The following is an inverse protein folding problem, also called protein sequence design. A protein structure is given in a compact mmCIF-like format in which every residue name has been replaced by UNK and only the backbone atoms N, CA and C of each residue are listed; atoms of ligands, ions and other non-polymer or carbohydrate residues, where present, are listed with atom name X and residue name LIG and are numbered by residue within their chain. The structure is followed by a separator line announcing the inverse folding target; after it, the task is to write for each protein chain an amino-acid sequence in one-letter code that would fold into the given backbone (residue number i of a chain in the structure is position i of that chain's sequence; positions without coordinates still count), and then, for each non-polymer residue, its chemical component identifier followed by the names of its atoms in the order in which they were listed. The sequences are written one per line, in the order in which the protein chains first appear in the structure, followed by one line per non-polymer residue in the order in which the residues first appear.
data_IF_980288160196
#
_entry.id   IF_980288160196
#
_cell.length_a   1.000
_cell.length_b   1.000
_cell.length_c   1.000
_cell.angle_alpha   90.00
_cell.angle_beta   90.00
_cell.angle_gamma   90.00
#
_symmetry.space_group_name_H-M   'P 1'
#
loop_
_entity.id
_entity.type
_entity.pdbx_description
1 polymer ?
#
# COMPACT_ATOMS: atom_id res chain seq x y z
N UNK A 1 -13.40 11.59 -8.57
CA UNK A 1 -12.70 11.74 -7.45
C UNK A 1 -13.34 11.30 -5.80
N UNK A 2 -14.82 11.39 -6.24
CA UNK A 2 -14.97 10.91 -5.15
C UNK A 2 -15.24 9.72 -4.29
N UNK A 3 -14.99 8.64 -5.52
CA UNK A 3 -15.09 7.40 -5.54
C UNK A 3 -14.13 6.22 -4.54
N UNK A 4 -12.88 6.27 -5.17
CA UNK A 4 -11.97 5.73 -4.61
C UNK A 4 -11.37 5.92 -3.01
N UNK A 5 -12.22 6.81 -2.20
CA UNK A 5 -11.95 7.13 -0.83
C UNK A 5 -11.26 6.63 0.25
N UNK A 6 -12.43 5.23 0.19
CA UNK A 6 -12.14 4.53 1.39
C UNK A 6 -11.07 3.48 1.09
N UNK A 7 -10.80 3.14 -0.13
CA UNK A 7 -9.50 1.95 0.08
C UNK A 7 -8.51 2.53 -0.17
N UNK A 8 -8.30 3.88 -0.65
CA UNK A 8 -6.98 5.13 -0.49
C UNK A 8 -6.81 5.34 0.96
N UNK A 9 -7.84 5.57 1.87
CA UNK A 9 -7.94 5.80 3.06
C UNK A 9 -7.21 4.58 3.61
N UNK A 10 -7.45 3.37 3.93
CA UNK A 10 -7.06 2.14 4.57
C UNK A 10 -5.49 2.45 4.12
N UNK A 11 -5.00 2.28 2.49
CA UNK A 11 -3.92 2.24 2.33
C UNK A 11 -3.01 3.32 2.80
N UNK A 12 -3.47 4.81 2.71
CA UNK A 12 -3.19 6.06 3.31
C UNK A 12 -3.09 6.02 4.62
N UNK A 13 -4.06 4.92 5.30
CA UNK A 13 -3.85 5.24 6.96
C UNK A 13 -2.92 3.91 7.43
N UNK A 14 -2.66 3.14 6.57
CA UNK A 14 -1.34 2.47 6.37
C UNK A 14 -0.36 2.82 6.40
N UNK A 15 -0.11 4.02 5.05
CA UNK A 15 0.58 4.96 5.06
C UNK A 15 1.26 5.94 6.10
N UNK A 16 0.45 6.55 6.30
CA UNK A 16 -0.40 7.28 7.07
C UNK A 16 0.05 7.57 8.99
N UNK A 17 0.87 6.58 8.96
CA UNK A 17 1.86 6.29 10.36
C UNK A 17 2.54 7.45 10.44
N UNK A 18 2.36 8.71 9.94
CA UNK A 18 3.32 9.96 10.17
C UNK A 18 4.63 9.97 9.60
N UNK A 19 5.33 8.57 8.37
CA UNK A 19 6.22 8.68 7.80
C UNK A 19 6.56 9.61 6.24
N UNK A 20 5.42 9.31 5.74
CA UNK A 20 5.07 9.45 4.31
C UNK A 20 6.02 11.16 3.82
N UNK A 21 5.20 11.73 4.37
CA UNK A 21 5.64 13.10 3.93
C UNK A 21 7.21 13.59 3.95
N UNK A 22 8.33 13.10 5.02
CA UNK A 22 8.84 12.95 5.67
C UNK A 22 9.93 12.37 4.59
N UNK A 23 10.05 11.29 4.12
CA UNK A 23 10.68 10.14 3.44
C UNK A 23 10.60 10.86 1.63
N UNK A 24 9.82 11.61 1.40
CA UNK A 24 9.56 12.31 0.35
C UNK A 24 11.34 12.93 -0.11
N UNK A 25 11.38 13.76 0.76
CA UNK A 25 12.75 14.29 1.07
C UNK A 25 13.92 13.94 0.90
N UNK A 26 13.99 12.61 1.45
CA UNK A 26 15.13 11.65 2.45
C UNK A 26 15.45 10.70 1.35
N UNK A 27 15.03 9.96 0.39
CA UNK A 27 15.48 8.99 -0.61
C UNK A 27 16.89 8.59 -0.25
N UNK A 28 16.54 7.63 0.10
CA UNK A 28 17.88 6.28 -0.07
C UNK A 28 17.19 5.09 -1.09
N UNK A 29 18.13 4.99 -1.95
CA UNK A 29 17.97 4.10 -3.02
C UNK A 29 18.28 2.47 -2.36
N UNK A 30 17.36 2.64 -1.54
CA UNK A 30 17.86 0.87 -0.84
C UNK A 30 16.66 0.43 -2.07
N UNK A 31 17.23 -1.03 -2.31
CA UNK A 31 16.81 -2.21 -3.10
C UNK A 31 15.06 -1.41 -2.64
N UNK A 32 14.11 -1.38 -3.44
CA UNK A 32 12.92 -1.08 -3.92
C UNK A 32 12.23 -2.29 -4.36
N UNK A 33 12.24 -3.56 -3.41
CA UNK A 33 11.60 -5.18 -4.12
C UNK A 33 10.47 -4.71 -4.94
N UNK A 34 9.18 -3.47 -4.27
CA UNK A 34 8.52 -3.71 -5.06
C UNK A 34 8.15 -2.91 -6.69
N UNK A 35 9.48 -2.40 -6.89
CA UNK A 35 9.94 -1.93 -8.27
C UNK A 35 10.14 -2.94 -9.07
N UNK A 36 10.11 -4.11 -8.80
CA UNK A 36 10.49 -5.79 -9.43
C UNK A 36 9.22 -6.32 -9.65
N UNK A 37 7.82 -5.49 -9.00
CA UNK A 37 6.51 -6.23 -9.21
C UNK A 37 6.24 -5.06 -10.03
N UNK A 38 6.33 -3.92 -10.38
CA UNK A 38 5.05 -3.15 -10.99
C UNK A 38 5.76 -3.15 -12.46
N UNK A 39 4.91 -3.12 -13.49
CA UNK A 39 4.77 -2.36 -14.72
C UNK A 39 5.66 -1.27 -15.38
N UNK A 40 6.55 -1.48 -15.95
CA UNK A 40 7.49 -0.28 -16.57
C UNK A 40 7.20 1.31 -16.56
N UNK A 41 6.01 0.85 -17.48
CA UNK A 41 5.08 2.44 -17.46
C UNK A 41 4.30 2.81 -16.03
N UNK A 42 4.54 2.45 -15.02
CA UNK A 42 3.99 2.57 -13.44
C UNK A 42 4.03 4.19 -13.48
N UNK A 43 3.41 5.45 -12.96
CA UNK A 43 3.15 6.78 -13.30
C UNK A 43 3.65 6.91 -12.09
N UNK A 44 3.54 6.39 -10.93
CA UNK A 44 3.98 6.72 -9.23
C UNK A 44 4.35 5.59 -8.43
N UNK A 45 5.18 5.83 -7.68
CA UNK A 45 5.65 4.73 -6.65
C UNK A 45 5.55 5.55 -5.47
N UNK A 46 4.97 4.70 -4.32
CA UNK A 46 5.77 5.48 -2.66
C UNK A 46 5.70 3.71 -2.50
N UNK A 47 6.75 3.77 -1.85
CA UNK A 47 7.69 2.87 -1.28
C UNK A 47 8.18 2.83 -0.02
N UNK A 48 7.57 2.40 1.06
CA UNK A 48 8.32 2.36 3.00
C UNK A 48 9.24 0.70 2.51
N UNK A 49 10.35 0.48 2.52
CA UNK A 49 11.52 -0.45 2.89
C UNK A 49 11.21 -1.12 3.94
N UNK A 50 10.88 -0.20 5.31
CA UNK A 50 11.13 -0.65 6.36
C UNK A 50 10.14 0.24 7.54
N UNK A 51 9.26 -0.06 7.02
CA UNK A 51 8.22 0.90 8.67
C UNK A 51 8.47 1.19 9.63
N UNK A 52 8.91 0.15 10.13
CA UNK A 52 9.37 -0.07 11.91
C UNK A 52 10.47 0.72 12.22
N UNK A 53 12.07 0.78 11.28
CA UNK A 53 12.79 1.59 11.33
C UNK A 53 12.12 3.07 11.08
N UNK A 54 11.30 2.97 9.95
CA UNK A 54 10.65 4.77 9.48
C UNK A 54 10.19 5.03 11.14
N UNK A 55 9.40 4.99 11.31
CA UNK A 55 8.91 5.06 12.75
C UNK A 55 9.78 5.29 13.80
N UNK A 56 10.93 4.46 14.17
CA UNK A 56 11.59 4.74 15.32
C UNK A 56 12.38 6.55 14.74
N UNK A 57 13.33 6.34 14.01
CA UNK A 57 13.72 7.48 12.86
C UNK A 57 13.05 8.53 13.09
N UNK A 58 11.90 8.73 12.50
CA UNK A 58 10.92 9.96 12.78
C UNK A 58 11.09 10.19 14.44
N UNK A 59 10.43 9.16 15.28
CA UNK A 59 10.37 9.68 16.82
C UNK A 59 11.81 10.47 17.06
N UNK A 60 12.67 10.41 16.38
CA UNK A 60 13.92 11.49 16.90
C UNK A 60 14.18 12.56 16.41
N UNK A 61 13.19 13.34 15.42
CA UNK A 61 13.01 14.21 14.58
C UNK A 61 12.29 15.54 15.13
N UNK A 62 12.54 16.69 14.71
CA UNK A 62 11.96 17.89 15.52
C UNK A 62 10.71 17.78 15.56
N UNK A 63 10.18 17.13 14.37
CA UNK A 63 8.26 17.52 13.65
C UNK A 63 8.11 16.42 14.53
N UNK A 64 8.89 15.42 14.91
CA UNK A 64 7.71 14.16 15.72
C UNK A 64 8.06 14.84 17.52
N UNK A 65 8.50 15.65 17.90
CA UNK A 65 8.88 16.12 19.46
C UNK A 65 7.55 17.52 19.00
N UNK A 66 7.68 18.43 18.11
CA UNK A 66 6.34 19.25 17.96
C UNK A 66 4.92 18.88 17.76
N UNK A 67 5.05 17.39 16.66
CA UNK A 67 3.43 16.54 16.73
C UNK A 67 3.03 15.95 17.82
N UNK A 68 3.73 15.30 19.07
CA UNK A 68 3.45 15.22 20.26
C UNK A 68 3.77 16.31 21.41
N UNK A 69 3.63 17.78 21.09
CA UNK A 69 3.26 18.88 21.50
C UNK A 69 1.72 18.89 21.76
N UNK A 70 0.63 19.13 23.46
CA UNK A 70 -0.35 18.66 23.62
C UNK A 70 -1.58 19.90 23.10
N UNK A 71 -0.81 21.29 22.47
CA UNK A 71 -0.97 22.55 22.10
C UNK A 71 -1.39 22.04 20.73
N UNK A 72 -0.29 21.19 19.63
CA UNK A 72 -0.67 21.24 18.05
C UNK A 72 -1.33 19.75 18.29
N UNK A 73 -1.37 18.54 19.32
CA UNK A 73 -2.59 17.56 19.00
C UNK A 73 -3.91 18.28 19.42
N UNK A 74 -4.17 19.28 20.03
CA UNK A 74 -5.68 20.08 20.56
C UNK A 74 -5.86 20.61 19.32
N UNK A 75 -5.12 21.46 18.37
CA UNK A 75 -4.87 22.31 17.52
C UNK A 75 -5.27 21.33 16.16
N UNK A 76 -5.10 19.72 15.87
CA UNK A 76 -5.29 19.06 14.85
C UNK A 76 -6.27 17.97 14.99
N UNK A 77 -6.71 18.19 16.89
CA UNK A 77 -8.02 17.16 17.18
C UNK A 77 -9.69 17.64 16.48
N UNK A 78 -9.30 19.02 15.82
CA UNK A 78 -10.69 19.26 15.29
C UNK A 78 -10.88 18.67 13.70
N UNK A 79 -9.78 19.28 12.72
CA UNK A 79 -9.43 18.87 11.50
C UNK A 79 -9.18 17.20 10.99
N UNK A 80 -8.48 16.60 12.18
CA UNK A 80 -7.99 15.13 12.31
C UNK A 80 -9.40 14.51 12.66
N UNK A 81 -10.36 14.98 13.18
CA UNK A 81 -11.98 14.23 13.27
C UNK A 81 -12.34 13.23 12.71
N UNK A 82 -11.99 12.87 11.60
CA UNK A 82 -11.71 11.37 11.13
C UNK A 82 -11.15 10.23 11.35
N UNK A 83 -9.72 10.38 12.30
CA UNK A 83 -8.98 9.55 13.03
C UNK A 83 -9.72 8.85 14.29
N UNK A 84 -10.11 7.46 14.29
CA UNK A 84 -10.29 6.72 14.80
C UNK A 84 -9.91 7.47 16.46
N UNK A 85 -11.06 6.97 17.31
CA UNK A 85 -10.59 7.00 19.28
C UNK A 85 -9.37 6.63 19.46
N UNK A 86 -7.99 7.27 20.12
CA UNK A 86 -6.73 6.64 20.79
C UNK A 86 -6.61 5.62 21.04
N UNK A 87 -7.86 4.76 21.58
CA UNK A 87 -7.80 3.36 21.91
C UNK A 87 -7.73 2.35 20.72
N UNK A 88 -8.94 2.87 19.49
CA UNK A 88 -8.61 2.11 18.33
C UNK A 88 -7.34 2.04 17.83
N UNK A 89 -6.43 3.25 17.81
CA UNK A 89 -5.39 3.31 16.72
C UNK A 89 -3.84 2.98 17.84
N UNK A 90 -4.10 2.74 19.16
CA UNK A 90 -3.51 1.75 19.83
C UNK A 90 -3.65 0.81 19.44
N UNK A 91 -4.55 -0.01 19.15
CA UNK A 91 -5.04 -1.33 19.00
C UNK A 91 -4.91 -1.81 17.54
N UNK A 92 -4.77 -1.15 16.77
CA UNK A 92 -4.71 -1.01 15.14
C UNK A 92 -2.70 -1.12 14.97
N UNK A 93 -1.97 0.07 15.45
CA UNK A 93 -1.07 0.28 15.92
C UNK A 93 -0.24 -1.45 16.59
N UNK A 94 -0.64 -1.89 17.47
CA UNK A 94 -0.32 -2.96 18.21
C UNK A 94 -0.59 -4.13 17.32
N UNK A 95 -1.94 -4.13 16.27
CA UNK A 95 -1.84 -4.96 15.65
C UNK A 95 -0.69 -5.38 13.77
N UNK A 96 -0.69 -4.14 13.45
CA UNK A 96 0.31 -3.63 12.64
C UNK A 96 2.07 -4.07 13.29
N UNK A 97 2.03 -3.55 14.54
CA UNK A 97 3.47 -3.96 15.16
C UNK A 97 3.76 -5.49 14.84
N UNK A 98 2.63 -6.39 15.29
CA UNK A 98 2.58 -7.97 15.41
C UNK A 98 3.18 -8.76 13.78
N UNK A 99 2.88 -7.85 12.98
CA UNK A 99 2.81 -8.11 11.57
C UNK A 99 4.46 -8.03 10.91
N UNK A 100 5.22 -7.08 11.44
CA UNK A 100 6.39 -6.67 10.93
C UNK A 100 6.44 -6.16 9.47
N UNK A 101 5.81 -5.47 9.41
CA UNK A 101 5.19 -5.14 7.93
C UNK A 101 6.90 -4.39 7.04
N UNK A 102 6.83 -5.23 6.03
CA UNK A 102 8.02 -4.48 5.39
C UNK A 102 7.50 -4.49 3.85
N UNK A 103 8.96 -3.62 2.96
CA UNK A 103 8.28 -3.55 1.40
C UNK A 103 6.56 -3.23 1.34
N UNK A 104 6.55 -2.00 2.13
CA UNK A 104 4.94 -1.62 2.02
C UNK A 104 4.90 -0.29 0.85
N UNK A 105 4.14 -0.88 -0.20
CA UNK A 105 3.94 0.20 -1.11
C UNK A 105 2.63 0.35 -1.78
N UNK A 106 2.65 1.56 -2.61
CA UNK A 106 1.21 1.89 -3.23
C UNK A 106 1.48 2.24 -4.37
N UNK A 107 1.38 1.64 -5.47
CA UNK A 107 1.88 2.41 -7.08
C UNK A 107 0.18 2.85 -7.76
N UNK A 108 0.13 3.87 -8.53
CA UNK A 108 -0.46 4.08 -9.51
C UNK A 108 0.58 3.65 -10.91
N UNK A 109 -0.23 2.58 -11.52
CA UNK A 109 -0.20 1.94 -12.52
C UNK A 109 -0.52 2.39 -14.16
N UNK A 110 -1.55 3.24 -14.04
CA UNK A 110 -1.97 3.46 -15.34
C UNK A 110 -3.36 4.07 -15.02
N UNK A 111 -3.77 5.29 -15.89
CA UNK A 111 -5.33 5.94 -16.08
C UNK A 111 -5.94 5.23 -16.85
N UNK A 112 -7.18 5.04 -16.73
CA UNK A 112 -7.80 5.00 -18.17
C UNK A 112 -8.29 5.54 -18.93
N UNK A 113 -7.70 5.38 -19.83
CA UNK A 113 -8.00 6.34 -21.37
C UNK A 113 -9.38 6.92 -21.47
N UNK A 114 -10.87 6.48 -21.29
CA UNK A 114 -11.51 6.71 -21.51
C UNK A 114 -12.41 7.18 -20.01
N UNK A 115 -12.60 6.84 -18.91
CA UNK A 115 -13.10 6.96 -17.68
C UNK A 115 -12.37 7.98 -16.89
N UNK A 116 -10.60 8.19 -16.63
CA UNK A 116 -9.67 8.22 -16.43
C UNK A 116 -9.76 7.93 -14.84
N UNK A 117 -10.26 6.72 -14.98
CA UNK A 117 -9.95 6.24 -13.65
C UNK A 117 -8.43 5.56 -13.47
N UNK A 118 -7.89 5.69 -12.44
CA UNK A 118 -6.85 4.90 -11.57
C UNK A 118 -6.60 3.76 -11.53
N UNK A 119 -5.73 2.88 -12.01
CA UNK A 119 -5.38 1.56 -11.55
C UNK A 119 -4.26 1.57 -10.57
N UNK A 120 -4.81 0.96 -9.13
CA UNK A 120 -3.61 1.00 -8.01
C UNK A 120 -3.50 -0.60 -7.95
N UNK A 121 -2.46 -0.14 -7.48
CA UNK A 121 -1.84 -1.48 -7.03
C UNK A 121 -1.20 -1.37 -5.71
N UNK A 122 -0.98 -1.89 -4.19
CA UNK A 122 -0.53 -1.88 -3.22
C UNK A 122 0.13 -3.39 -2.69
N UNK A 123 0.86 -3.45 -1.39
CA UNK A 123 0.58 -4.30 -1.03
C UNK A 123 2.06 -4.25 0.23
N UNK A 124 2.14 -5.32 0.50
CA UNK A 124 3.18 -5.16 2.19
C UNK A 124 3.90 -6.89 2.44
N UNK A 125 5.00 -7.10 2.41
CA UNK A 125 5.55 -8.35 2.88
C UNK A 125 5.60 -8.23 4.74
N UNK A 126 4.91 -9.22 5.61
CA UNK A 126 4.83 -9.29 6.37
C UNK A 126 5.36 -10.50 7.22
N UNK A 127 5.67 -10.66 8.37
CA UNK A 127 6.36 -11.57 9.02
C UNK A 127 4.77 -11.84 10.12
N UNK A 128 4.45 -13.83 10.01
CA UNK A 128 3.37 -14.11 10.65
C UNK A 128 2.41 -14.82 10.08
N UNK A 129 1.21 -14.95 10.36
CA UNK A 129 0.13 -15.99 9.93
C UNK A 129 -0.46 -14.81 9.08
N UNK A 130 -1.14 -15.25 8.17
CA UNK A 130 -1.93 -14.67 7.00
C UNK A 130 -3.23 -13.88 7.57
N UNK A 131 -4.04 -15.20 8.78
CA UNK A 131 -5.35 -14.38 9.48
C UNK A 131 -4.96 -12.93 10.18
N UNK A 132 -4.01 -13.09 10.54
CA UNK A 132 -3.52 -11.74 11.33
C UNK A 132 -3.15 -10.43 10.29
N UNK A 133 -3.31 -10.60 9.24
CA UNK A 133 -3.57 -9.44 8.15
C UNK A 133 -5.02 -9.39 7.69
N UNK A 134 -5.79 -10.73 7.69
CA UNK A 134 -6.68 -10.58 7.53
C UNK A 134 -7.60 -10.31 8.89
N UNK A 135 -7.30 -10.23 9.83
CA UNK A 135 -7.70 -9.23 10.76
C UNK A 135 -7.59 -7.95 10.65
N UNK A 136 -6.73 -7.65 10.24
CA UNK A 136 -6.26 -6.09 9.76
C UNK A 136 -7.09 -5.55 9.25
N UNK A 137 -7.34 -6.07 7.86
CA UNK A 137 -7.97 -5.55 7.14
C UNK A 137 -9.54 -5.76 7.10
N UNK A 138 -10.38 -6.64 7.65
CA UNK A 138 -11.39 -6.99 8.15
C UNK A 138 -12.72 -5.28 8.31
N UNK A 139 -12.00 -4.72 9.21
CA UNK A 139 -12.91 -3.32 9.06
C UNK A 139 -13.09 -2.86 7.96
N UNK A 140 -11.88 -2.93 7.18
CA UNK A 140 -12.07 -2.33 5.32
C UNK A 140 -12.25 -2.96 5.03
N UNK A 141 -12.79 -4.39 4.78
CA UNK A 141 -13.14 -5.21 3.73
C UNK A 141 -14.87 -5.02 4.41
N UNK A 142 -15.25 -4.83 6.00
CA UNK A 142 -16.53 -4.74 5.83
C UNK A 142 -17.11 -3.24 5.58
N UNK A 143 -16.39 -2.02 5.97
CA UNK A 143 -16.47 -0.57 5.39
C UNK A 143 -16.80 -0.62 3.43
N UNK A 144 -16.20 -1.50 2.95
CA UNK A 144 -15.97 -2.01 1.63
C UNK A 144 -17.41 -2.21 0.97
N UNK A 145 -18.02 -3.91 1.90
CA UNK A 145 -19.20 -4.11 1.93
C UNK A 145 -20.79 -2.78 2.27
N UNK A 146 -20.19 -2.36 3.13
CA UNK A 146 -21.23 -1.13 3.57
C UNK A 146 -21.36 -0.16 2.59
N UNK A 147 -19.88 0.21 1.88
CA UNK A 147 -20.06 1.31 0.91
C UNK A 147 -21.10 0.95 -0.21
N UNK A 148 -20.86 -0.43 -0.94
CA UNK A 148 -21.37 -1.41 -1.72
C UNK A 148 -22.14 -2.38 -1.54
N UNK A 149 -23.84 -2.01 -1.14
CA UNK A 149 -24.19 -3.61 -0.61
C UNK A 149 -24.44 -4.50 -1.92
N UNK A 150 -24.86 -3.83 -3.06
CA UNK A 150 -24.79 -4.50 -4.31
C UNK A 150 -23.59 -5.00 -4.50
N UNK A 151 -22.55 -5.18 -4.17
CA UNK A 151 -20.95 -5.81 -4.58
C UNK A 151 -21.26 -7.18 -4.40
N UNK A 152 -20.43 -7.69 -4.90
CA UNK A 152 -20.60 -9.27 -5.08
C UNK A 152 -19.16 -9.24 -4.79
N UNK A 153 -18.68 -10.63 -3.31
CA UNK A 153 -17.76 -11.08 -3.17
C UNK A 153 -17.53 -12.46 -3.39
N UNK A 154 -16.30 -12.90 -4.63
CA UNK A 154 -15.90 -14.20 -5.11
C UNK A 154 -14.85 -14.51 -4.69
N UNK A 155 -14.44 -15.58 -4.48
CA UNK A 155 -12.88 -16.41 -4.72
C UNK A 155 -12.63 -17.14 -6.19
N UNK A 156 -11.81 -16.58 -6.53
CA UNK A 156 -10.87 -17.22 -8.06
C UNK A 156 -10.15 -18.03 -7.44
N UNK A 157 -9.75 -19.11 -8.30
CA UNK A 157 -8.02 -19.73 -8.04
C UNK A 157 -7.39 -18.90 -9.80
N UNK A 158 -6.55 -18.47 -9.30
CA UNK A 158 -5.48 -17.79 -10.81
C UNK A 158 -4.33 -18.48 -10.22
N UNK A 159 -4.02 -19.54 -11.38
CA UNK A 159 -2.48 -20.18 -11.79
C UNK A 159 -2.11 -20.86 -10.35
N UNK A 160 -2.89 -21.39 -9.94
CA UNK A 160 -3.03 -21.91 -8.10
C UNK A 160 -3.23 -20.97 -6.54
N UNK A 161 -3.08 -19.81 -6.98
CA UNK A 161 -3.38 -18.57 -6.24
C UNK A 161 -4.90 -18.41 -6.01
N UNK A 162 -5.15 -18.63 -4.41
CA UNK A 162 -6.33 -18.08 -4.50
C UNK A 162 -6.18 -16.34 -4.62
N UNK A 163 -7.48 -15.99 -5.14
CA UNK A 163 -7.47 -14.66 -5.19
C UNK A 163 -8.72 -14.12 -4.55
N UNK A 164 -8.92 -13.23 -4.11
CA UNK A 164 -10.41 -12.89 -3.26
C UNK A 164 -11.04 -11.95 -4.17
N UNK A 165 -11.85 -11.17 -4.64
CA UNK A 165 -12.55 -10.45 -5.19
C UNK A 165 -13.73 -9.96 -4.73
N UNK A 166 -13.78 -8.57 -4.74
CA UNK A 166 -15.13 -7.53 -4.39
C UNK A 166 -15.50 -7.18 -6.05
N UNK A 167 -15.97 -7.17 -6.60
CA UNK A 167 -17.56 -6.61 -7.88
C UNK A 167 -17.80 -4.99 -7.05
N UNK A 168 -17.51 -4.04 -7.40
CA UNK A 168 -18.62 -3.32 -6.71
C UNK A 168 -20.10 -2.66 -6.76
N UNK A 169 -20.30 -3.26 -8.10
CA UNK A 169 -21.50 -2.95 -9.03
C UNK A 169 -21.43 -1.88 -10.33
N UNK A 170 -20.39 -1.29 -10.01
CA UNK A 170 -20.30 -0.06 -10.75
C UNK A 170 -19.11 0.17 -11.82
N UNK A 171 -18.41 -1.13 -12.04
CA UNK A 171 -17.70 -1.60 -12.97
C UNK A 171 -16.13 -1.66 -12.17
N UNK A 172 -15.63 -1.58 -11.02
CA UNK A 172 -14.40 -1.23 -10.47
C UNK A 172 -14.82 -2.95 -9.59
N UNK A 173 -13.28 -3.87 -9.55
CA UNK A 173 -12.96 -5.33 -8.66
C UNK A 173 -12.41 -5.16 -7.96
N UNK A 174 -12.03 -4.78 -6.34
CA UNK A 174 -11.34 -5.10 -5.82
C UNK A 174 -10.84 -6.36 -6.18
N UNK A 175 -9.40 -6.69 -6.04
CA UNK A 175 -9.29 -7.70 -6.05
C UNK A 175 -7.69 -7.87 -4.86
N UNK A 176 -7.49 -9.36 -4.48
CA UNK A 176 -6.43 -9.68 -3.33
C UNK A 176 -5.54 -10.87 -3.24
N UNK A 177 -4.75 -10.94 -3.26
CA UNK A 177 -4.08 -12.45 -2.98
C UNK A 177 -2.58 -12.36 -2.41
N UNK A 178 -3.01 -13.87 -1.11
CA UNK A 178 -1.29 -13.50 -0.77
C UNK A 178 -0.80 -14.41 -1.93
N UNK A 179 0.86 -14.21 -1.69
CA UNK A 179 2.05 -14.56 -2.48
C UNK A 179 3.29 -14.89 -1.28
N UNK A 180 2.75 -16.19 -0.77
CA UNK A 180 3.79 -16.27 0.71
C UNK A 180 3.63 -15.68 1.36
N UNK A 181 4.58 -14.61 1.71
CA UNK A 181 4.55 -13.46 2.81
C UNK A 181 3.92 -12.21 2.65
N UNK A 182 4.10 -11.88 1.14
CA UNK A 182 3.66 -10.91 0.27
C UNK A 182 2.49 -10.65 0.49
N UNK A 183 1.36 -9.53 0.59
CA UNK A 183 -0.06 -9.57 0.53
C UNK A 183 -0.06 -8.65 -0.79
N UNK A 184 -0.99 -8.60 -1.76
CA UNK A 184 -1.10 -7.54 -2.31
C UNK A 184 -2.78 -7.29 -2.79
N UNK A 185 -3.27 -6.17 -3.26
CA UNK A 185 -4.26 -5.63 -3.49
C UNK A 185 -3.93 -4.47 -4.61
N UNK A 186 -5.40 -4.93 -5.43
CA UNK A 186 -5.21 -4.18 -6.63
C UNK A 186 -6.94 -3.30 -6.45
N UNK A 187 -7.54 -2.25 -7.75
CA UNK A 187 -8.33 -1.98 -7.82
C UNK A 187 -8.95 -2.62 -9.28
N UNK A 188 -8.26 -3.38 -9.45
CA UNK A 188 -8.40 -4.13 -10.92
C UNK A 188 -7.92 -5.47 -11.16
N UNK A 189 -8.73 -6.75 -11.15
CA UNK A 189 -8.21 -7.68 -11.32
C UNK A 189 -7.11 -8.17 -12.35
N UNK A 190 -6.85 -7.87 -13.46
CA UNK A 190 -6.34 -7.78 -14.91
C UNK A 190 -4.87 -7.76 -14.20
N UNK A 191 -4.70 -6.18 -13.72
CA UNK A 191 -3.76 -5.52 -12.77
C UNK A 191 -2.81 -6.69 -11.43
N UNK A 192 -4.04 -6.97 -10.94
CA UNK A 192 -3.19 -7.79 -9.94
C UNK A 192 -2.95 -9.41 -10.98
N UNK A 193 -3.43 -9.82 -11.51
CA UNK A 193 -2.71 -11.47 -12.33
C UNK A 193 -1.88 -11.03 -13.16
N UNK A 194 -1.74 -9.82 -14.05
CA UNK A 194 -0.40 -9.70 -14.36
C UNK A 194 0.64 -9.65 -13.21
N UNK A 195 0.45 -8.83 -12.08
CA UNK A 195 1.28 -8.99 -11.23
C UNK A 195 1.93 -10.07 -10.86
N UNK A 196 1.22 -11.34 -10.50
CA UNK A 196 1.02 -12.44 -9.67
C UNK A 196 2.06 -13.02 -11.34
N UNK A 197 2.22 -12.86 -11.76
CA UNK A 197 2.59 -13.17 -13.34
C UNK A 197 4.09 -12.68 -13.27
N UNK A 198 4.46 -11.28 -13.22
CA UNK A 198 5.30 -10.95 -13.45
C UNK A 198 5.99 -11.53 -11.76
N UNK A 199 6.38 -11.86 -10.83
CA UNK A 199 6.55 -11.83 -9.79
C UNK A 199 6.78 -13.49 -10.10
N UNK A 200 6.14 -14.44 -10.51
CA UNK A 200 6.66 -15.41 -10.78
C UNK A 200 7.14 -15.91 -12.19
N UNK A 201 7.42 -14.93 -12.82
CA UNK A 201 8.35 -14.92 -14.17
C UNK A 201 7.25 -16.57 -15.24
N UNK A 202 6.25 -15.73 -15.00
CA UNK A 202 5.36 -16.69 -15.82
C UNK A 202 4.75 -16.00 -17.53
N UNK A 203 4.96 -16.49 -18.65
CA UNK A 203 3.81 -16.21 -19.65
C UNK A 203 4.91 -14.70 -20.41
N UNK A 204 3.60 -14.14 -21.09
CA UNK A 204 4.80 -12.54 -21.56
C UNK A 204 4.78 -11.74 -20.50
N UNK A 205 4.47 -11.84 -19.33
CA UNK A 205 4.66 -11.23 -18.44
C UNK A 205 5.96 -11.25 -17.97
N UNK A 206 7.62 -12.10 -18.34
CA UNK A 206 8.46 -11.40 -18.94
C UNK A 206 8.90 -10.21 -19.10
N UNK A 207 7.43 -9.16 -19.42
CA UNK A 207 7.83 -8.09 -19.44
C UNK A 207 8.58 -7.52 -18.70
N UNK A 208 9.85 -6.48 -18.62
CA UNK A 208 10.39 -5.66 -17.80
C UNK A 208 9.73 -5.02 -16.64
N UNK A 209 10.51 -5.00 -15.44
CA UNK A 209 9.55 -4.79 -14.60
C UNK A 209 9.97 -2.65 -14.66
N UNK A 210 9.45 -2.37 -13.62
CA UNK A 210 10.17 -1.11 -13.38
C UNK A 210 10.92 -0.93 -12.65
N UNK A 211 11.93 -1.45 -12.13
CA UNK A 211 13.27 -1.81 -11.99
C UNK A 211 14.40 -1.82 -12.90
N UNK A 212 13.65 -1.99 -14.21
CA UNK A 212 14.67 -2.99 -15.08
C UNK A 212 14.17 -1.19 -16.18
N UNK A 213 13.37 -0.24 -15.94
CA UNK A 213 13.24 0.77 -16.61
C UNK A 213 14.22 1.89 -16.63
N UNK A 214 14.96 2.18 -17.63
CA UNK A 214 16.37 2.74 -17.88
C UNK A 214 16.05 4.47 -16.79
N UNK A 215 14.82 4.96 -17.40
CA UNK A 215 14.45 6.07 -16.54
C UNK A 215 14.48 6.16 -15.11
N UNK A 216 13.79 5.56 -14.80
CA UNK A 216 13.58 4.41 -13.16
C UNK A 216 14.82 4.64 -12.27
N UNK A 217 15.59 3.80 -13.22
CA UNK A 217 17.00 3.18 -13.04
C UNK A 217 18.17 4.77 -12.95
N UNK A 218 17.84 5.63 -13.58
CA UNK A 218 18.65 6.95 -13.58
C UNK A 218 18.18 7.85 -12.66
N UNK A 219 16.80 8.02 -12.20
CA UNK A 219 16.48 8.54 -11.12
C UNK A 219 16.95 8.26 -9.46
N UNK A 220 16.47 6.81 -9.74
CA UNK A 220 17.02 5.84 -8.43
C UNK A 220 18.65 6.04 -8.28
N UNK A 221 19.41 6.16 -9.12
CA UNK A 221 20.83 6.46 -9.25
C UNK A 221 21.05 7.79 -8.21
N UNK A 222 20.14 8.87 -8.11
CA UNK A 222 20.13 9.63 -8.04
C UNK A 222 19.87 9.82 -6.89
N UNK A 223 19.02 9.40 -5.99
CA UNK A 223 18.84 9.60 -4.30
C UNK A 223 19.81 9.29 -3.72
N UNK A 224 19.66 10.15 -2.45
CA UNK A 224 20.64 10.13 -1.49
C UNK A 224 20.79 8.38 -1.39
N UNK A 225 22.18 8.12 -1.32
CA UNK A 225 22.41 6.46 -0.57
C UNK A 225 22.73 7.03 0.48
N UNK A 226 21.98 6.19 1.58
CA UNK A 226 22.77 6.17 3.08
C UNK A 226 21.66 6.17 4.10
N UNK A 227 20.68 5.53 4.42
CA UNK A 227 20.71 5.50 5.80
C UNK A 227 20.27 3.49 6.07
N UNK A 228 21.30 3.23 5.20
CA UNK A 228 21.23 2.16 5.79
C UNK A 228 22.67 1.56 6.30
N UNK A 229 23.18 2.43 7.71
CA UNK A 229 24.00 2.14 8.74
C UNK A 229 23.50 2.59 9.93
#
# INVERSE_FOLDING_TARGET
MKRMLPVLVVLVALAAGGGALYYIRQGGAAAMPAAGYLPPDTLALLAIPNPGQTVERWKTTDLYKMWTEPDVQAFLAKPLGLIPPSQERADTLAQIARLQPTNVFIALTALDDKSNEPHVLAGFQFQGASSDVDHLLAPAKDALRQRYPAGKADLLNYQGHPVETFATGNGTTVASAYLGDLYLIANDLALLEATLDRIEHRGAAAAPALDKDADFQAVSAKLPHGFDT
#
